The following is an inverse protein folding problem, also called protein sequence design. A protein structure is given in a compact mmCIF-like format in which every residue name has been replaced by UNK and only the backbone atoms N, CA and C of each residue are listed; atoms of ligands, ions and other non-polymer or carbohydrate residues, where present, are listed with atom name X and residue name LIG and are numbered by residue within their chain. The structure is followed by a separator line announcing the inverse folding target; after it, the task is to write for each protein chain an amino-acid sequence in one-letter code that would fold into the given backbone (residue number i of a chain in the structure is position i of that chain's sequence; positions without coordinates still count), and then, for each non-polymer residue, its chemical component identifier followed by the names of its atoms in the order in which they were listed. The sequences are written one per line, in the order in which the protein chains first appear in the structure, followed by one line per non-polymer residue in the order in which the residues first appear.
data_IF_403433859131
#
_entry.id   IF_403433859131
#
_cell.length_a   1.000
_cell.length_b   1.000
_cell.length_c   1.000
_cell.angle_alpha   90.00
_cell.angle_beta   90.00
_cell.angle_gamma   90.00
#
_symmetry.space_group_name_H-M   'P 1'
#
loop_
_entity.id
_entity.type
_entity.pdbx_description
1 polymer ?
#
# COMPACT_ATOMS: atom_id res chain seq x y z
N UNK A 1 -0.60 -6.89 37.11
CA UNK A 1 -0.14 -6.62 36.11
C UNK A 1 -0.28 -7.54 34.69
N UNK A 2 -0.95 -7.40 33.58
CA UNK A 2 -1.55 -8.00 32.80
C UNK A 2 -0.81 -7.72 31.32
N UNK A 3 0.32 -7.91 31.01
CA UNK A 3 1.23 -7.62 29.56
C UNK A 3 1.20 -8.69 29.13
N UNK A 4 0.15 -9.50 28.52
CA UNK A 4 0.01 -10.87 27.49
C UNK A 4 -0.85 -10.16 26.17
N UNK A 5 -0.80 -9.30 25.70
CA UNK A 5 -1.99 -8.88 24.92
C UNK A 5 -1.03 -8.40 23.77
N UNK A 6 -0.04 -8.30 23.68
CA UNK A 6 1.04 -7.23 22.59
C UNK A 6 1.58 -7.81 21.61
N UNK A 7 2.01 -9.28 21.51
CA UNK A 7 2.66 -10.03 20.95
C UNK A 7 2.40 -10.95 19.81
N UNK A 8 0.98 -11.15 19.36
CA UNK A 8 -0.02 -11.97 18.87
C UNK A 8 -0.27 -11.15 17.82
N UNK A 9 -0.38 -9.34 17.62
CA UNK A 9 -0.80 -9.06 16.60
C UNK A 9 0.40 -8.61 14.85
N UNK A 10 2.11 -8.84 15.67
CA UNK A 10 3.04 -8.42 14.93
C UNK A 10 3.56 -9.91 14.11
N UNK A 11 3.19 -11.01 14.94
CA UNK A 11 3.89 -12.11 13.82
C UNK A 11 2.58 -12.49 12.83
N UNK A 12 1.37 -12.10 12.80
CA UNK A 12 0.42 -12.23 11.89
C UNK A 12 0.24 -11.45 10.62
N UNK A 13 0.90 -10.08 10.87
CA UNK A 13 1.70 -8.99 9.87
C UNK A 13 2.90 -9.42 8.82
N UNK A 14 3.79 -10.46 9.32
CA UNK A 14 4.76 -10.45 9.11
C UNK A 14 4.44 -12.28 8.38
N UNK A 15 3.70 -13.34 8.43
CA UNK A 15 3.46 -14.34 8.26
C UNK A 15 2.43 -14.14 7.03
N UNK A 16 1.85 -13.22 6.77
CA UNK A 16 1.28 -12.78 5.52
C UNK A 16 2.33 -12.07 4.43
N UNK A 17 3.72 -12.37 4.28
CA UNK A 17 4.71 -11.45 3.09
C UNK A 17 5.45 -12.91 2.67
N UNK A 18 4.88 -14.20 2.88
CA UNK A 18 5.32 -15.45 2.66
C UNK A 18 4.56 -16.01 1.23
N UNK A 19 4.23 -15.25 0.40
CA UNK A 19 4.02 -16.22 -0.62
C UNK A 19 4.95 -15.94 -1.33
N UNK A 20 5.61 -16.83 -2.18
CA UNK A 20 6.82 -16.82 -3.62
C UNK A 20 5.93 -15.95 -4.54
N UNK A 21 6.34 -14.56 -4.64
CA UNK A 21 6.30 -14.14 -5.49
C UNK A 21 7.47 -14.57 -5.87
N UNK A 22 7.39 -14.24 -7.71
CA UNK A 22 8.91 -14.72 -8.47
C UNK A 22 9.70 -13.54 -8.56
N UNK A 23 9.99 -12.41 -7.77
CA UNK A 23 10.72 -11.21 -7.82
C UNK A 23 10.46 -10.53 -7.91
N UNK A 24 8.68 -10.53 -8.95
CA UNK A 24 7.68 -9.77 -9.18
C UNK A 24 6.77 -9.35 -8.82
N UNK A 25 6.11 -8.69 -7.83
CA UNK A 25 5.88 -8.49 -6.79
C UNK A 25 3.65 -8.70 -7.19
N UNK A 26 2.98 -9.15 -6.70
CA UNK A 26 1.58 -9.13 -7.32
C UNK A 26 1.29 -7.73 -7.70
N UNK A 27 0.69 -8.45 -9.42
CA UNK A 27 0.16 -7.25 -10.32
C UNK A 27 -1.32 -7.03 -9.93
N UNK A 28 -1.87 -6.12 -9.36
CA UNK A 28 -3.57 -5.55 -9.27
C UNK A 28 -3.80 -4.69 -10.17
N UNK A 29 -5.33 -4.87 -11.14
CA UNK A 29 -6.11 -3.66 -11.05
C UNK A 29 -6.12 -2.60 -10.32
N UNK A 30 -6.03 -1.10 -11.30
CA UNK A 30 -5.93 -0.09 -9.75
C UNK A 30 -7.56 0.39 -9.02
N UNK A 31 -8.99 -0.82 -9.68
CA UNK A 31 -10.04 -0.68 -8.81
C UNK A 31 -9.44 -0.97 -7.50
N UNK A 32 -8.28 -2.30 -7.89
CA UNK A 32 -8.30 -2.75 -6.05
C UNK A 32 -7.30 -1.89 -5.21
N UNK A 33 -6.88 -1.07 -5.77
CA UNK A 33 -6.21 -0.04 -4.72
C UNK A 33 -7.01 0.52 -3.51
N UNK A 34 -7.99 0.64 -3.71
CA UNK A 34 -8.96 1.09 -2.60
C UNK A 34 -9.32 0.40 -1.23
N UNK A 35 -9.53 -1.08 -1.85
CA UNK A 35 -9.59 -1.51 -0.53
C UNK A 35 -7.92 -2.59 -0.34
N UNK A 36 -7.12 -2.97 -1.04
CA UNK A 36 -6.12 -3.33 -0.39
C UNK A 36 -4.64 -1.95 0.01
N UNK A 37 -4.71 -1.12 -0.38
CA UNK A 37 -3.85 0.21 0.07
C UNK A 37 -4.54 0.80 0.63
N UNK A 38 -5.49 1.23 0.65
CA UNK A 38 -5.92 2.39 1.21
C UNK A 38 -7.40 2.34 2.26
N UNK A 39 -7.45 1.24 2.26
CA UNK A 39 -8.18 0.50 3.61
C UNK A 39 -9.86 0.99 3.14
N UNK A 40 -10.12 1.57 2.11
CA UNK A 40 -11.51 2.33 1.81
C UNK A 40 -11.39 3.77 2.57
N UNK A 41 -10.52 4.09 2.83
CA UNK A 41 -10.63 5.58 2.70
C UNK A 41 -10.32 6.70 2.04
N UNK A 42 -9.83 6.33 0.96
CA UNK A 42 -9.87 6.66 -0.62
C UNK A 42 -10.48 6.44 -1.76
N UNK A 43 -11.29 7.28 -1.92
CA UNK A 43 -12.24 6.91 -3.21
C UNK A 43 -11.42 6.54 -4.43
N UNK A 44 -12.14 5.66 -5.22
CA UNK A 44 -11.64 5.54 -6.41
C UNK A 44 -10.84 6.38 -7.70
N UNK A 45 -11.84 7.23 -7.75
CA UNK A 45 -11.96 8.36 -8.26
C UNK A 45 -10.26 9.19 -7.85
N UNK A 46 -10.29 9.22 -6.77
CA UNK A 46 -9.01 9.88 -6.10
C UNK A 46 -7.86 9.12 -6.44
N UNK A 47 -7.81 7.92 -6.23
CA UNK A 47 -6.59 7.04 -6.45
C UNK A 47 -6.66 7.13 -7.69
N UNK A 48 -7.45 7.13 -8.60
CA UNK A 48 -6.86 7.42 -10.21
C UNK A 48 -6.08 8.47 -10.69
N UNK A 49 -6.79 9.63 -10.22
CA UNK A 49 -6.12 10.86 -10.29
C UNK A 49 -4.85 11.04 -9.63
N UNK A 50 -4.66 10.16 -8.55
CA UNK A 50 -3.24 9.96 -8.48
C UNK A 50 -2.54 9.34 -9.04
N UNK A 51 -2.93 8.38 -9.49
CA UNK A 51 -2.14 7.50 -10.56
C UNK A 51 -1.52 8.52 -12.06
N UNK A 52 -2.80 9.13 -12.36
CA UNK A 52 -2.54 9.95 -13.83
C UNK A 52 -1.97 10.85 -13.46
N UNK A 53 -1.51 11.65 -12.32
CA UNK A 53 -0.59 12.77 -11.58
C UNK A 53 1.10 12.15 -11.26
N UNK A 54 1.28 11.10 -10.89
CA UNK A 54 2.39 9.80 -10.43
C UNK A 54 2.65 10.19 -9.31
N UNK A 55 1.78 10.58 -8.51
CA UNK A 55 1.38 10.13 -6.87
C UNK A 55 1.43 9.12 -6.40
N UNK A 56 1.12 7.85 -6.98
CA UNK A 56 0.79 6.57 -6.94
C UNK A 56 1.27 6.03 -7.91
N UNK A 57 2.29 4.76 -7.09
CA UNK A 57 2.68 4.36 -7.99
C UNK A 57 2.02 2.94 -8.98
N UNK A 58 1.31 3.30 -9.27
CA UNK A 58 1.12 2.77 -10.98
C UNK A 58 1.02 2.84 -12.06
N UNK A 59 1.17 1.93 -13.51
CA UNK A 59 1.22 1.90 -14.69
C UNK A 59 0.11 1.24 -15.40
N UNK A 60 0.21 1.65 -16.73
CA UNK A 60 -0.78 0.62 -17.87
C UNK A 60 -0.29 -0.06 -18.46
N UNK A 61 -1.03 -0.99 -18.68
CA UNK A 61 -0.69 -2.16 -19.59
C UNK A 61 -0.60 -2.04 -20.67
N UNK A 62 -0.75 -2.60 -22.24
CA UNK A 62 -1.15 -2.16 -23.00
C UNK A 62 -2.70 -2.99 -23.39
N UNK A 63 -3.28 -1.47 -23.61
CA UNK A 63 -5.06 -1.71 -23.78
C UNK A 63 -5.66 -0.65 -22.40
N UNK A 64 -4.61 0.02 -22.26
CA UNK A 64 -4.92 1.59 -21.50
C UNK A 64 -5.21 1.22 -19.66
N UNK A 65 -5.42 0.20 -19.30
CA UNK A 65 -6.49 -0.12 -17.71
C UNK A 65 -4.96 0.16 -16.97
N UNK A 66 -4.98 0.72 -15.79
CA UNK A 66 -4.39 1.04 -14.78
C UNK A 66 -4.01 -0.36 -13.93
N UNK A 67 -2.61 -0.35 -13.55
CA UNK A 67 -2.25 -1.30 -12.64
C UNK A 67 -1.47 -1.02 -11.67
N UNK A 68 -0.66 -1.61 -10.61
CA UNK A 68 -0.19 -1.35 -9.23
C UNK A 68 0.56 -2.66 -9.01
N UNK A 69 1.82 -2.89 -8.61
CA UNK A 69 2.35 -3.96 -7.59
C UNK A 69 2.13 -3.71 -6.31
N UNK A 70 1.50 -4.79 -5.54
CA UNK A 70 1.46 -4.45 -4.03
C UNK A 70 2.02 -3.89 -3.30
N UNK A 71 3.69 -5.08 -3.50
CA UNK A 71 4.23 -4.52 -2.70
C UNK A 71 4.86 -3.43 -2.55
N UNK A 72 5.34 -2.82 -3.97
CA UNK A 72 5.33 -1.33 -4.01
C UNK A 72 4.59 -0.46 -3.56
N UNK A 73 2.99 -0.54 -3.86
CA UNK A 73 2.14 0.20 -3.20
C UNK A 73 1.79 0.96 -1.60
N UNK A 74 2.46 -1.13 -1.35
CA UNK A 74 2.40 -0.64 0.31
C UNK A 74 3.72 -0.21 0.88
N UNK A 75 4.95 -0.13 0.25
CA UNK A 75 6.29 0.64 0.95
C UNK A 75 5.87 2.15 0.74
N UNK A 76 5.54 2.13 -0.54
CA UNK A 76 4.88 4.01 -0.91
C UNK A 76 4.47 4.72 -0.14
N UNK A 77 3.32 3.78 0.52
CA UNK A 77 2.32 4.03 1.60
C UNK A 77 3.23 4.30 2.92
N UNK A 78 3.72 3.08 3.38
CA UNK A 78 4.63 3.45 4.93
C UNK A 78 5.67 4.61 4.92
N UNK A 79 5.83 4.96 3.56
CA UNK A 79 7.40 5.97 3.42
C UNK A 79 6.50 7.08 3.43
N UNK A 80 5.02 7.63 2.68
CA UNK A 80 4.72 8.79 3.36
C UNK A 80 3.71 9.10 4.54
N UNK A 81 3.41 7.47 5.54
CA UNK A 81 2.99 7.60 6.88
C UNK A 81 4.14 8.17 7.44
N UNK A 82 5.62 7.81 7.26
CA UNK A 82 7.16 8.19 7.86
C UNK A 82 7.03 9.58 8.00
N UNK A 83 7.57 10.14 6.24
CA UNK A 83 7.42 11.62 6.05
C UNK A 83 6.80 12.59 7.00
N UNK A 84 5.24 11.99 7.20
CA UNK A 84 4.05 12.89 8.01
C UNK A 84 4.36 12.98 9.53
N UNK A 85 4.73 11.81 10.11
CA UNK A 85 5.35 11.54 11.09
C UNK A 85 6.39 12.38 11.67
N UNK A 86 7.56 12.72 10.74
CA UNK A 86 8.54 13.23 11.61
C UNK A 86 8.17 14.96 10.83
N UNK A 87 7.56 15.34 10.36
CA UNK A 87 7.11 16.79 9.83
C UNK A 87 6.39 17.37 11.26
N UNK A 88 5.69 16.12 11.98
CA UNK A 88 4.91 16.48 13.49
C UNK A 88 5.61 16.71 14.55
N UNK A 89 6.88 16.13 14.30
CA UNK A 89 8.16 16.28 15.24
C UNK A 89 8.60 17.28 15.39
N UNK A 90 8.87 18.39 14.57
CA UNK A 90 9.95 19.55 14.33
C UNK A 90 9.03 20.29 14.26
N UNK A 91 7.95 20.44 14.45
CA UNK A 91 7.02 21.77 14.81
C UNK A 91 6.83 22.34 16.30
#
# INVERSE_FOLDING_TARGET
MNTSKINNITTAVINQIAAPTNGVGEVRPLGDARHIIFNNTVSHSTILRMAKRGEFPAFKLLGGKWYFIVEIAQAWLAEISMSQFNYRKGA
#
